data_IF_174243635288
#
_entry.id   IF_174243635288
#
_cell.length_a   1.000
_cell.length_b   1.000
_cell.length_c   1.000
_cell.angle_alpha   90.00
_cell.angle_beta   90.00
_cell.angle_gamma   90.00
#
_symmetry.space_group_name_H-M   'P 1'
#
loop_
_entity.id
_entity.type
_entity.pdbx_description
1 polymer ?
#
# COMPACT_ATOMS: atom_id res chain seq x y z
N UNK A 1 4.32 1.44 22.48
CA UNK A 1 3.89 0.14 22.01
C UNK A 1 2.49 0.80 21.43
N UNK A 2 1.92 -0.47 20.67
CA UNK A 2 1.23 -0.13 20.04
C UNK A 2 -0.02 -0.43 20.55
N UNK A 3 -1.78 0.27 20.32
CA UNK A 3 -2.90 -0.87 20.87
C UNK A 3 -3.44 -0.93 19.81
N UNK A 4 -3.57 -2.94 19.75
CA UNK A 4 -4.08 -3.24 19.22
C UNK A 4 -5.92 -3.75 19.40
N UNK A 5 -6.75 -2.73 17.77
CA UNK A 5 -8.19 -2.98 17.84
C UNK A 5 -8.30 -3.70 16.72
N UNK A 6 -9.42 -4.63 17.50
CA UNK A 6 -10.18 -5.82 16.70
C UNK A 6 -11.27 -5.27 15.86
N UNK A 7 -11.49 -5.18 14.37
CA UNK A 7 -12.47 -4.76 13.36
C UNK A 7 -13.34 -6.41 13.34
N UNK A 8 -14.76 -6.66 13.82
CA UNK A 8 -15.09 -7.39 13.43
C UNK A 8 -15.91 -7.38 12.10
N UNK A 9 -15.74 -8.43 11.11
CA UNK A 9 -16.24 -8.35 9.91
C UNK A 9 -17.15 -9.97 9.92
N UNK A 10 -18.59 -9.87 9.78
CA UNK A 10 -19.24 -11.17 9.47
C UNK A 10 -18.32 -11.74 8.58
N UNK A 11 -18.41 -13.45 8.95
CA UNK A 11 -18.17 -14.11 7.63
C UNK A 11 -19.14 -13.94 6.29
N UNK A 12 -20.31 -13.91 6.53
CA UNK A 12 -21.16 -13.83 5.01
C UNK A 12 -20.37 -12.72 4.23
N UNK A 13 -20.07 -11.24 4.84
CA UNK A 13 -19.15 -10.51 4.15
C UNK A 13 -17.88 -11.05 3.04
N UNK A 14 -17.36 -11.88 3.80
CA UNK A 14 -16.18 -12.32 3.22
C UNK A 14 -16.54 -13.29 2.24
N UNK A 15 -17.70 -13.64 1.96
CA UNK A 15 -17.70 -14.44 1.28
C UNK A 15 -18.77 -14.21 0.21
N UNK A 16 -19.27 -12.97 0.59
CA UNK A 16 -19.80 -12.14 -0.67
C UNK A 16 -19.28 -11.53 -1.71
N UNK A 17 -17.84 -11.34 -0.84
CA UNK A 17 -16.77 -10.74 -1.38
C UNK A 17 -15.23 -11.69 -2.02
N UNK A 18 -15.99 -12.93 -1.20
CA UNK A 18 -14.91 -13.12 -2.18
C UNK A 18 -13.30 -13.46 -1.40
N UNK A 19 -13.25 -12.97 -0.37
CA UNK A 19 -11.82 -12.37 0.11
C UNK A 19 -11.82 -13.19 1.51
N UNK A 20 -10.19 -13.31 1.82
CA UNK A 20 -10.09 -13.89 3.16
C UNK A 20 -9.79 -12.59 3.93
N UNK A 21 -9.71 -12.52 5.18
CA UNK A 21 -9.11 -11.56 6.10
C UNK A 21 -8.17 -11.17 5.43
N UNK A 22 -6.76 -11.49 5.41
CA UNK A 22 -5.79 -11.21 4.88
C UNK A 22 -6.15 -10.12 3.51
N UNK A 23 -6.75 -11.18 2.54
CA UNK A 23 -7.15 -10.17 1.22
C UNK A 23 -7.78 -9.39 1.76
N UNK A 24 -8.89 -8.83 2.49
CA UNK A 24 -9.62 -7.55 3.08
C UNK A 24 -8.77 -6.51 3.94
N UNK A 25 -8.10 -6.79 4.77
CA UNK A 25 -6.70 -6.29 5.28
C UNK A 25 -5.93 -5.16 3.92
N UNK A 26 -5.78 -6.02 2.66
CA UNK A 26 -4.88 -5.45 1.63
C UNK A 26 -5.84 -4.52 1.34
N UNK A 27 -6.91 -4.91 1.05
CA UNK A 27 -7.68 -4.06 0.41
C UNK A 27 -8.11 -2.51 1.09
N UNK A 28 -8.80 -2.89 2.42
CA UNK A 28 -8.21 -1.86 3.18
C UNK A 28 -6.92 -0.84 3.02
N UNK A 29 -6.30 -1.38 3.02
CA UNK A 29 -4.90 -0.77 3.06
C UNK A 29 -4.77 0.02 1.68
N UNK A 30 -5.06 -0.50 0.68
CA UNK A 30 -5.02 0.22 -0.69
C UNK A 30 -6.11 1.52 -0.62
N UNK A 31 -7.00 1.02 -0.02
CA UNK A 31 -8.55 2.20 -0.05
C UNK A 31 -8.00 3.22 0.53
N UNK A 32 -7.57 3.41 1.89
CA UNK A 32 -6.95 4.17 2.74
C UNK A 32 -5.93 4.63 2.36
N UNK A 33 -4.84 4.51 2.05
CA UNK A 33 -3.88 4.71 0.97
C UNK A 33 -4.24 5.54 0.10
N UNK A 34 -5.31 5.36 -1.17
CA UNK A 34 -5.57 6.14 -2.20
C UNK A 34 -6.35 7.15 -1.61
N UNK A 35 -7.35 6.98 -0.43
CA UNK A 35 -8.26 7.86 0.53
C UNK A 35 -7.07 9.29 0.93
N UNK A 36 -5.59 9.34 1.08
CA UNK A 36 -4.61 10.04 1.90
C UNK A 36 -5.19 10.03 2.80
N UNK A 37 -5.41 8.82 3.45
CA UNK A 37 -5.73 8.49 4.57
C UNK A 37 -4.58 7.82 5.61
N UNK A 38 -3.51 7.03 5.21
CA UNK A 38 -2.21 6.55 5.04
C UNK A 38 -1.48 6.74 4.66
N UNK A 39 0.14 6.89 5.19
CA UNK A 39 0.81 6.74 4.18
C UNK A 39 1.11 4.83 3.56
N UNK A 40 2.25 5.12 2.85
CA UNK A 40 2.31 4.11 2.09
C UNK A 40 3.46 3.06 3.15
N UNK A 41 4.06 3.25 4.44
CA UNK A 41 4.59 2.74 4.86
C UNK A 41 3.40 1.87 5.81
N UNK A 42 2.62 2.76 6.67
CA UNK A 42 1.47 2.23 7.43
C UNK A 42 0.56 1.22 6.12
N UNK A 43 0.36 1.97 5.44
CA UNK A 43 -0.79 0.86 4.55
C UNK A 43 0.13 -0.47 3.96
N UNK A 44 1.43 -0.78 3.94
CA UNK A 44 1.97 -2.17 3.76
C UNK A 44 1.79 -2.88 5.13
N UNK A 45 1.69 -1.70 6.40
CA UNK A 45 1.77 -2.81 7.65
C UNK A 45 1.05 -3.38 7.94
N UNK A 46 -0.67 -2.43 7.40
CA UNK A 46 -1.79 -3.01 7.56
C UNK A 46 -2.45 -3.86 6.34
N UNK A 47 -1.67 -3.70 5.32
CA UNK A 47 -1.86 -5.22 4.53
C UNK A 47 -0.73 -6.35 4.55
N UNK A 48 0.35 -6.39 5.36
CA UNK A 48 0.80 -7.30 5.79
C UNK A 48 2.25 -7.89 4.78
N UNK A 49 2.45 -6.50 3.97
CA UNK A 49 3.06 -6.84 2.60
C UNK A 49 4.40 -5.99 2.69
N UNK A 50 5.68 -6.16 2.55
CA UNK A 50 6.97 -5.54 2.25
C UNK A 50 6.46 -4.02 1.41
N UNK A 51 7.44 -3.21 1.62
CA UNK A 51 7.39 -2.07 0.69
C UNK A 51 7.21 -2.23 -0.47
N UNK A 52 8.12 -3.10 -1.42
CA UNK A 52 8.16 -3.34 -2.58
C UNK A 52 7.12 -4.03 -3.15
N UNK A 53 6.61 -5.02 -2.45
CA UNK A 53 5.24 -5.64 -2.77
C UNK A 53 3.87 -4.80 -2.76
N UNK A 54 4.09 -4.07 -1.89
CA UNK A 54 2.90 -3.08 -1.92
C UNK A 54 3.03 -1.66 -2.89
N UNK A 55 4.34 -1.37 -3.49
CA UNK A 55 4.19 -0.92 -4.81
C UNK A 55 4.23 -1.41 -5.74
N UNK A 56 4.46 -2.28 -5.52
CA UNK A 56 4.00 -3.58 -7.01
C UNK A 56 2.39 -3.68 -6.98
N UNK A 57 2.06 -3.40 -6.33
CA UNK A 57 0.44 -4.24 -6.18
C UNK A 57 0.27 -2.66 -6.53
N UNK A 58 0.40 -1.46 -6.06
CA UNK A 58 -0.57 -0.20 -6.31
C UNK A 58 -0.38 0.03 -7.74
N UNK A 59 1.22 -0.18 -8.58
CA UNK A 59 1.37 -0.34 -9.90
C UNK A 59 0.36 -0.99 -10.44
N UNK A 60 -0.04 -2.19 -10.30
CA UNK A 60 -0.59 -3.11 -11.26
C UNK A 60 -2.06 -2.47 -11.15
N UNK A 61 -2.33 -1.41 -10.04
CA UNK A 61 -3.99 -1.42 -10.09
C UNK A 61 -4.18 0.01 -10.69
N UNK A 62 -2.84 0.77 -10.71
CA UNK A 62 -2.61 1.82 -11.74
C UNK A 62 -2.67 2.85 -10.37
N UNK A 63 -2.81 2.67 -9.48
CA UNK A 63 -2.69 4.08 -8.60
C UNK A 63 -1.74 4.78 -8.08
N UNK A 64 -1.87 6.33 -8.73
CA UNK A 64 -0.67 6.76 -8.45
C UNK A 64 0.18 6.87 -7.06
N UNK A 65 1.47 7.38 -7.15
CA UNK A 65 1.97 7.34 -5.68
C UNK A 65 1.22 8.64 -5.12
N UNK A 66 1.47 8.39 -3.37
CA UNK A 66 1.03 9.40 -2.89
C UNK A 66 2.67 10.02 -2.22
N UNK A 67 3.19 11.09 -2.18
CA UNK A 67 4.71 11.06 -1.45
C UNK A 67 4.16 12.37 -0.43
N UNK A 68 4.21 11.87 0.57
CA UNK A 68 4.56 13.45 1.63
C UNK A 68 5.68 12.91 2.36
N UNK A 69 5.96 14.02 3.27
CA UNK A 69 6.98 13.92 4.17
C UNK A 69 7.53 12.61 5.14
N UNK A 70 6.31 11.73 5.46
CA UNK A 70 6.72 10.67 6.30
C UNK A 70 6.79 9.92 5.52
N UNK A 71 6.36 9.52 4.37
CA UNK A 71 6.68 8.31 3.11
C UNK A 71 8.16 8.54 3.47
N UNK A 72 8.73 9.93 3.15
CA UNK A 72 10.14 9.90 2.45
C UNK A 72 11.20 9.71 3.78
N UNK A 73 10.89 9.91 5.01
CA UNK A 73 11.54 9.35 5.64
C UNK A 73 11.36 8.27 6.36
N UNK A 74 10.23 7.52 6.03
CA UNK A 74 10.12 5.97 6.50
C UNK A 74 10.90 5.68 5.30
N UNK A 75 11.00 5.91 4.15
CA UNK A 75 11.30 4.90 3.31
C UNK A 75 12.89 5.41 2.11
N UNK A 76 13.88 6.37 2.70
CA UNK A 76 14.36 6.85 2.16
C UNK A 76 14.95 6.00 1.09
N UNK A 77 15.66 5.18 1.65
CA UNK A 77 16.86 3.90 0.49
C UNK A 77 15.80 3.69 -0.40
N UNK A 78 14.77 2.83 -0.06
CA UNK A 78 14.13 1.86 -0.81
C UNK A 78 12.86 2.89 -1.92
N UNK A 79 12.98 4.46 -1.75
CA UNK A 79 12.38 5.20 -2.92
C UNK A 79 13.49 5.86 -3.67
N UNK A 80 14.95 5.83 -3.28
CA UNK A 80 16.04 6.18 -4.38
C UNK A 80 16.03 5.15 -5.03
N UNK A 81 15.89 4.04 -4.76
CA UNK A 81 16.11 2.70 -5.73
C UNK A 81 15.02 2.85 -6.94
N UNK A 82 13.55 2.93 -5.71
CA UNK A 82 12.63 3.11 -7.22
C UNK A 82 12.65 3.92 -8.07
N UNK A 83 13.22 5.33 -7.32
CA UNK A 83 13.19 6.51 -8.36
C UNK A 83 14.34 6.02 -9.70
N UNK A 84 15.08 5.49 -8.94
CA UNK A 84 15.80 5.53 -10.32
C UNK A 84 15.49 4.50 -11.18
N UNK A 85 14.48 3.28 -10.59
CA UNK A 85 14.00 2.37 -11.89
C UNK A 85 12.72 3.07 -12.55
N UNK A 86 12.34 4.04 -11.60
CA UNK A 86 11.05 4.84 -12.16
C UNK A 86 11.75 5.50 -13.62
N UNK A 87 12.74 6.30 -12.91
CA UNK A 87 13.08 7.42 -14.08
C UNK A 87 13.90 6.83 -15.50
N UNK A 88 14.39 5.61 -15.58
CA UNK A 88 14.78 5.05 -16.36
C UNK A 88 13.64 4.26 -17.23
N UNK A 89 12.66 4.17 -16.66
CA UNK A 89 11.05 3.70 -17.80
C UNK A 89 10.93 5.02 -17.68
N UNK A 90 10.40 6.54 -17.25
CA UNK A 90 9.96 7.22 -17.37
C UNK A 90 10.41 8.13 -18.55
N UNK A 91 12.04 7.75 -18.92
CA UNK A 91 12.82 8.59 -19.95
C UNK A 91 12.43 8.03 -20.99
N UNK A 92 11.78 6.32 -21.25
CA UNK A 92 11.44 6.22 -22.28
C UNK A 92 10.73 7.03 -22.90
N UNK A 93 10.78 6.99 -23.65
CA UNK A 93 9.91 7.57 -24.54
C UNK A 93 8.82 7.58 -24.06
N UNK A 94 8.27 8.73 -24.06
CA UNK A 94 7.42 8.83 -24.05
C UNK A 94 7.34 9.22 -25.03
#
# INVERSE_FOLDING_TARGET
MSTVRVLEVPQEVLDSARLTPSELKVELAVHLYTQGRLSVGKARELAGLTLCEFRHLLASRRIPPHYDESDLEEDVSSLRELDRLWSLSAIRPL
#
